data_IF_886258682231
#
_entry.id   IF_886258682231
#
_cell.length_a   1.000
_cell.length_b   1.000
_cell.length_c   1.000
_cell.angle_alpha   90.00
_cell.angle_beta   90.00
_cell.angle_gamma   90.00
#
_symmetry.space_group_name_H-M   'P 1'
#
loop_
_entity.id
_entity.type
_entity.pdbx_description
1 polymer ?
#
# COMPACT_ATOMS: atom_id res chain seq x y z
N UNK A 1 33.90 4.97 9.52
CA UNK A 1 33.52 4.77 11.13
C UNK A 1 32.37 5.71 11.80
N UNK A 2 31.17 4.38 11.79
CA UNK A 2 30.00 5.57 11.95
C UNK A 2 30.20 6.18 13.30
N UNK A 3 29.29 7.78 12.93
CA UNK A 3 29.31 8.70 14.25
C UNK A 3 28.72 8.03 15.00
N UNK A 4 27.59 7.32 15.31
CA UNK A 4 26.59 6.79 16.65
C UNK A 4 26.04 5.43 16.07
N UNK A 5 26.07 4.39 16.63
CA UNK A 5 25.37 2.80 16.47
C UNK A 5 24.59 2.82 17.13
N UNK A 6 23.47 3.92 17.67
CA UNK A 6 22.24 3.41 18.44
C UNK A 6 21.09 3.16 17.46
N UNK A 7 20.65 3.58 15.96
CA UNK A 7 19.75 2.76 15.31
C UNK A 7 20.10 1.45 14.74
N UNK A 8 21.33 1.25 14.73
CA UNK A 8 21.70 -0.29 14.30
C UNK A 8 21.56 -1.07 15.30
N UNK A 9 21.88 -0.56 16.69
CA UNK A 9 21.69 -1.11 17.72
C UNK A 9 20.43 -1.68 18.31
N UNK A 10 19.27 -0.68 18.11
CA UNK A 10 17.78 -0.64 17.95
C UNK A 10 17.36 -2.36 17.06
N UNK A 11 17.96 -2.27 15.89
CA UNK A 11 17.93 -3.19 15.21
C UNK A 11 18.17 -4.21 15.10
N UNK A 12 19.76 -4.72 16.18
CA UNK A 12 20.48 -5.24 16.47
C UNK A 12 21.40 -5.93 15.29
N UNK A 13 21.42 -5.09 14.04
CA UNK A 13 22.47 -5.23 13.18
C UNK A 13 23.86 -4.33 13.27
N UNK A 14 24.61 -4.72 12.50
CA UNK A 14 26.15 -3.63 12.10
C UNK A 14 25.50 -2.57 11.19
N UNK A 15 26.60 -1.43 11.27
CA UNK A 15 26.82 -0.58 10.40
C UNK A 15 27.04 -0.81 9.24
N UNK A 16 27.39 -2.30 8.62
CA UNK A 16 28.08 -2.75 7.98
C UNK A 16 26.79 -3.51 7.21
N UNK A 17 25.39 -3.52 7.62
CA UNK A 17 24.73 -4.54 7.47
C UNK A 17 24.10 -3.73 5.62
N UNK A 18 23.86 -4.55 4.84
CA UNK A 18 22.41 -4.42 3.91
C UNK A 18 21.45 -3.79 4.12
N UNK A 19 20.56 -3.90 2.78
CA UNK A 19 19.46 -3.33 3.02
C UNK A 19 18.37 -4.33 3.25
N UNK A 20 18.70 -5.23 2.73
CA UNK A 20 18.08 -6.89 2.67
C UNK A 20 17.82 -7.08 4.64
N UNK A 21 18.99 -6.83 5.06
CA UNK A 21 19.85 -7.26 6.19
C UNK A 21 18.84 -6.45 7.46
N UNK A 22 19.36 -5.14 6.95
CA UNK A 22 18.39 -3.88 7.76
C UNK A 22 16.76 -3.95 7.67
N UNK A 23 15.92 -4.50 6.59
CA UNK A 23 14.50 -4.55 6.53
C UNK A 23 14.36 -5.89 7.47
N UNK A 24 14.61 -6.89 7.39
CA UNK A 24 14.78 -8.09 7.97
C UNK A 24 14.64 -8.05 9.41
N UNK A 25 15.97 -7.11 9.92
CA UNK A 25 16.16 -6.61 10.95
C UNK A 25 14.81 -6.12 11.61
N UNK A 26 14.33 -5.14 10.83
CA UNK A 26 13.24 -4.28 10.94
C UNK A 26 11.67 -5.15 11.42
N UNK A 27 11.71 -6.28 10.33
CA UNK A 27 9.94 -6.99 10.84
C UNK A 27 10.37 -7.49 11.76
N UNK A 28 11.75 -8.38 12.20
CA UNK A 28 11.68 -9.05 13.43
C UNK A 28 11.40 -8.01 14.67
N UNK A 29 11.96 -7.20 14.76
CA UNK A 29 11.87 -6.42 16.27
C UNK A 29 10.70 -5.17 16.05
N UNK A 30 9.66 -5.31 14.92
CA UNK A 30 8.76 -4.64 15.04
C UNK A 30 7.82 -5.57 15.70
N UNK A 31 7.66 -6.96 15.26
CA UNK A 31 7.12 -8.12 16.14
C UNK A 31 7.36 -7.94 17.56
N UNK A 32 9.05 -8.38 17.54
CA UNK A 32 9.21 -8.37 19.12
C UNK A 32 8.54 -7.01 20.37
N UNK A 33 8.57 -5.96 19.27
CA UNK A 33 8.18 -4.71 20.12
C UNK A 33 6.92 -4.69 20.20
N UNK A 34 5.96 -5.28 19.58
CA UNK A 34 4.82 -4.57 19.76
C UNK A 34 3.88 -4.63 20.61
N UNK A 35 2.59 -3.49 21.03
CA UNK A 35 2.15 -3.63 22.06
C UNK A 35 1.16 -4.30 22.03
N UNK A 36 0.19 -4.96 21.20
CA UNK A 36 -0.52 -6.42 21.03
C UNK A 36 0.27 -7.94 21.81
N UNK A 37 1.83 -7.74 21.96
CA UNK A 37 2.12 -8.33 22.39
C UNK A 37 3.00 -8.73 23.74
N UNK A 38 2.83 -7.23 23.70
CA UNK A 38 3.57 -7.06 25.17
C UNK A 38 2.32 -6.04 26.39
N UNK A 39 1.51 -5.94 26.24
CA UNK A 39 0.08 -5.63 26.70
C UNK A 39 0.58 -4.78 28.28
N UNK A 40 1.28 -5.64 29.18
CA UNK A 40 1.58 -5.20 30.61
C UNK A 40 2.90 -4.00 30.48
N UNK A 41 3.59 -4.05 29.03
CA UNK A 41 5.05 -3.52 29.22
C UNK A 41 4.87 -1.93 29.08
N UNK A 42 4.76 -0.56 29.94
CA UNK A 42 4.22 0.39 29.22
C UNK A 42 5.09 0.88 28.73
N UNK A 43 6.41 0.60 28.22
CA UNK A 43 7.22 1.51 27.33
C UNK A 43 7.17 0.29 26.35
N UNK A 44 6.32 -0.86 26.01
CA UNK A 44 6.26 -1.25 24.70
C UNK A 44 6.05 -0.18 23.19
N UNK A 45 5.31 1.03 23.31
CA UNK A 45 4.78 1.52 22.16
C UNK A 45 6.13 2.74 21.86
N UNK A 46 7.15 3.17 22.87
CA UNK A 46 8.04 4.21 22.74
C UNK A 46 8.98 2.82 21.90
N UNK A 47 9.34 1.68 22.22
CA UNK A 47 9.96 0.86 21.79
C UNK A 47 9.64 0.82 19.89
N UNK A 48 8.51 0.03 19.65
CA UNK A 48 7.90 -0.01 18.39
C UNK A 48 8.36 1.53 17.76
N UNK A 49 8.02 2.60 18.09
CA UNK A 49 8.80 3.77 17.97
C UNK A 49 9.93 3.79 17.62
N UNK A 50 10.86 3.52 18.46
CA UNK A 50 11.99 3.78 18.09
C UNK A 50 12.59 3.12 17.02
N UNK A 51 12.11 1.66 16.81
CA UNK A 51 12.28 0.77 15.83
C UNK A 51 11.67 1.31 14.27
N UNK A 52 10.56 1.76 14.39
CA UNK A 52 10.14 2.19 13.10
C UNK A 52 11.09 3.44 12.72
N UNK A 53 11.42 4.48 13.62
CA UNK A 53 12.51 5.67 13.33
C UNK A 53 13.96 5.33 12.73
N UNK A 54 14.67 3.90 13.50
CA UNK A 54 15.63 3.21 13.13
C UNK A 54 15.18 2.88 11.61
N UNK A 55 14.17 2.34 12.03
CA UNK A 55 14.32 1.73 10.27
C UNK A 55 13.94 2.78 8.76
N UNK A 56 13.57 3.81 9.25
CA UNK A 56 13.22 5.18 8.56
C UNK A 56 14.48 5.78 7.86
N UNK A 57 15.35 5.94 9.10
CA UNK A 57 16.87 6.68 8.83
C UNK A 57 17.55 5.28 8.13
N UNK A 58 17.44 3.93 8.65
CA UNK A 58 18.44 3.19 8.11
C UNK A 58 18.47 2.43 6.39
N UNK A 59 16.93 2.77 6.03
CA UNK A 59 16.44 2.17 5.16
C UNK A 59 16.96 3.28 4.09
N UNK A 60 16.67 4.53 4.07
CA UNK A 60 17.30 5.19 3.03
C UNK A 60 18.19 5.46 2.60
N UNK A 61 19.16 5.27 1.82
CA UNK A 61 20.36 5.57 1.42
C UNK A 61 21.12 6.73 1.70
N UNK A 62 20.19 8.29 1.39
CA UNK A 62 20.54 8.95 1.56
C UNK A 62 20.78 9.84 3.26
N UNK A 63 19.15 9.45 4.29
CA UNK A 63 19.38 9.57 5.35
C UNK A 63 20.62 8.62 6.34
N UNK A 64 20.42 7.65 5.82
CA UNK A 64 21.82 6.71 6.42
C UNK A 64 22.93 7.49 6.46
N UNK A 65 23.52 7.31 5.11
CA UNK A 65 24.55 8.49 4.47
C UNK A 65 24.85 9.61 5.73
N UNK A 66 23.90 10.16 6.56
CA UNK A 66 23.45 11.38 7.31
C UNK A 66 23.83 11.07 8.37
N UNK A 67 23.39 9.64 8.96
CA UNK A 67 23.35 9.54 10.30
C UNK A 67 24.78 8.66 10.64
N UNK A 68 25.52 8.08 9.49
CA UNK A 68 26.79 7.42 9.74
C UNK A 68 27.65 8.50 9.58
N UNK A 69 27.47 9.95 8.80
CA UNK A 69 28.18 10.57 9.18
C UNK A 69 28.37 11.75 10.19
N UNK A 70 27.01 12.03 10.61
CA UNK A 70 26.47 13.43 11.36
C UNK A 70 25.49 12.95 12.73
N UNK A 71 25.55 11.55 12.72
CA UNK A 71 24.54 11.09 14.12
C UNK A 71 23.36 11.44 13.99
N UNK A 72 22.49 11.07 14.85
CA UNK A 72 20.94 11.17 15.10
C UNK A 72 20.37 12.51 14.98
N UNK A 73 21.32 13.57 15.26
CA UNK A 73 20.54 15.02 15.49
C UNK A 73 20.15 15.86 13.84
N UNK A 74 21.34 15.37 12.92
CA UNK A 74 21.46 15.87 11.95
C UNK A 74 20.54 15.10 10.60
N UNK A 75 20.26 13.51 11.45
CA UNK A 75 19.90 12.37 10.68
C UNK A 75 18.44 12.60 10.65
N UNK A 76 17.81 12.87 11.54
CA UNK A 76 16.59 12.98 11.94
C UNK A 76 15.21 13.90 11.24
N UNK A 77 14.22 13.87 10.64
CA UNK A 77 13.31 14.97 9.93
C UNK A 77 13.18 15.44 11.71
N UNK A 78 12.95 17.18 11.57
CA UNK A 78 12.50 17.85 13.05
C UNK A 78 11.31 17.16 13.45
N UNK A 79 10.16 16.47 12.41
CA UNK A 79 9.14 16.14 12.68
C UNK A 79 9.07 14.90 12.56
N UNK A 80 9.22 13.46 13.34
CA UNK A 80 8.97 12.11 12.98
C UNK A 80 8.78 12.06 11.72
N UNK A 81 8.08 10.84 11.03
CA UNK A 81 7.91 10.64 9.42
C UNK A 81 7.67 11.94 8.59
N UNK A 82 8.61 12.68 8.29
CA UNK A 82 8.62 13.78 7.54
C UNK A 82 7.83 14.08 6.24
N UNK A 83 7.52 12.49 5.70
CA UNK A 83 6.47 12.76 4.79
C UNK A 83 5.55 10.69 5.19
N UNK A 84 4.24 10.57 5.82
CA UNK A 84 3.53 9.33 5.93
C UNK A 84 3.49 8.65 4.56
N UNK A 85 3.74 9.14 3.74
CA UNK A 85 3.73 8.86 2.10
C UNK A 85 5.00 7.63 1.81
N UNK A 86 6.37 7.77 2.64
CA UNK A 86 6.92 7.31 2.26
C UNK A 86 6.88 6.33 3.61
N UNK A 87 6.84 6.33 4.47
CA UNK A 87 6.43 5.65 5.75
C UNK A 87 5.10 4.57 5.32
N UNK A 88 4.46 4.49 4.54
CA UNK A 88 3.75 4.08 3.33
C UNK A 88 4.02 3.03 2.36
N UNK A 89 4.57 3.64 1.98
CA UNK A 89 5.76 3.08 0.75
C UNK A 89 6.61 1.91 1.40
N UNK A 90 7.42 2.59 2.67
CA UNK A 90 8.05 1.28 3.18
C UNK A 90 7.55 0.39 3.57
N UNK A 91 6.55 0.50 4.15
CA UNK A 91 5.38 -1.18 4.66
C UNK A 91 5.00 -1.88 3.65
N UNK A 92 4.22 -1.01 2.43
CA UNK A 92 3.69 -1.54 1.41
C UNK A 92 4.19 -1.91 -0.15
N UNK A 93 5.24 -1.57 -0.10
CA UNK A 93 6.14 -2.14 -1.47
C UNK A 93 7.31 -1.75 -1.48
N UNK A 94 7.74 -1.18 -0.50
CA UNK A 94 9.29 -0.99 -0.30
C UNK A 94 10.13 -0.22 -1.84
N UNK A 95 11.36 0.07 -1.40
CA UNK A 95 12.08 0.83 -2.86
C UNK A 95 12.03 -0.46 -3.73
N UNK A 96 12.17 -1.90 -3.51
CA UNK A 96 12.16 -2.72 -3.86
C UNK A 96 11.50 -3.13 -5.47
N UNK A 97 9.76 -2.75 -4.99
CA UNK A 97 9.24 -2.57 -6.30
C UNK A 97 9.30 -1.43 -7.17
N UNK A 98 9.66 -0.33 -7.06
CA UNK A 98 9.43 0.81 -7.30
C UNK A 98 9.38 0.87 -9.35
N UNK A 99 10.64 -0.04 -9.48
CA UNK A 99 11.05 -0.27 -11.45
C UNK A 99 9.75 -0.89 -11.82
N UNK A 100 9.06 -1.94 -10.86
CA UNK A 100 8.25 -2.22 -11.54
C UNK A 100 6.35 -1.51 -11.62
N UNK A 101 6.28 -1.08 -9.99
CA UNK A 101 4.80 -0.41 -9.50
C UNK A 101 4.99 1.14 -9.51
N UNK A 102 6.14 1.91 -9.45
CA UNK A 102 5.96 3.01 -9.74
C UNK A 102 6.07 3.50 -7.60
N UNK A 103 5.60 4.47 -7.62
CA UNK A 103 5.26 5.29 -6.51
C UNK A 103 4.09 4.79 -5.88
N UNK A 104 3.23 4.53 -4.54
CA UNK A 104 1.73 5.27 -4.13
C UNK A 104 1.63 6.19 -4.14
N UNK A 105 0.53 6.59 -4.64
CA UNK A 105 0.33 8.11 -4.88
C UNK A 105 -0.86 8.71 -4.01
N UNK A 106 -1.77 7.01 -3.61
CA UNK A 106 -3.18 7.46 -2.29
C UNK A 106 -2.77 8.03 -1.17
N UNK A 107 -1.53 7.89 -0.97
CA UNK A 107 -1.37 8.60 0.53
C UNK A 107 -1.08 9.81 0.28
N UNK A 108 -0.12 10.52 -0.61
CA UNK A 108 0.17 11.69 -0.79
C UNK A 108 -1.38 12.55 -1.14
N UNK A 109 -2.08 11.98 -2.11
CA UNK A 109 -3.58 12.50 -2.26
C UNK A 109 -4.27 12.99 -1.17
N UNK A 110 -4.54 11.74 -0.21
CA UNK A 110 -5.34 11.65 0.88
C UNK A 110 -4.59 12.75 1.67
N UNK A 111 -3.22 13.28 1.90
CA UNK A 111 -2.56 14.14 2.78
C UNK A 111 -3.09 15.21 2.06
N UNK A 112 -3.17 15.65 0.75
CA UNK A 112 -3.04 16.70 0.35
C UNK A 112 -4.40 17.08 0.49
N UNK A 113 -5.41 16.48 0.37
CA UNK A 113 -6.81 16.16 0.53
C UNK A 113 -7.60 16.90 1.70
N UNK A 114 -6.70 16.54 2.71
CA UNK A 114 -6.59 16.64 4.51
C UNK A 114 -6.61 18.08 4.59
N UNK A 115 -5.08 18.97 4.29
CA UNK A 115 -4.80 19.59 4.10
C UNK A 115 -5.54 20.50 3.78
N UNK A 116 -6.71 20.98 2.75
CA UNK A 116 -7.36 21.19 1.76
C UNK A 116 -8.42 21.43 2.65
N UNK A 117 -9.17 20.42 3.03
CA UNK A 117 -10.42 20.22 3.73
C UNK A 117 -10.32 20.34 5.13
N UNK A 118 -9.46 20.13 5.48
CA UNK A 118 -9.10 19.98 7.70
C UNK A 118 -9.14 21.45 7.76
N UNK A 119 -8.91 22.64 7.66
CA UNK A 119 -8.11 23.41 7.77
C UNK A 119 -9.70 24.59 8.03
N UNK A 120 -10.90 24.52 7.51
CA UNK A 120 -12.53 24.32 7.85
C UNK A 120 -12.75 24.61 9.30
N UNK A 121 -12.11 23.13 10.04
CA UNK A 121 -12.99 23.11 11.30
C UNK A 121 -11.70 23.99 12.74
N UNK A 122 -10.85 24.31 12.15
CA UNK A 122 -9.89 25.04 13.09
C UNK A 122 -10.67 26.85 13.45
N UNK A 123 -11.69 26.85 12.66
CA UNK A 123 -11.21 28.83 12.38
C UNK A 123 -13.59 28.85 13.30
N UNK A 124 -13.51 27.21 13.73
CA UNK A 124 -14.92 27.32 14.29
C UNK A 124 -14.86 27.52 15.42
N UNK A 125 -13.56 26.69 16.63
CA UNK A 125 -13.40 26.56 17.85
C UNK A 125 -12.79 28.14 18.78
N UNK A 126 -13.35 28.52 18.23
CA UNK A 126 -13.01 30.10 19.71
C UNK A 126 -13.81 30.62 19.72
N UNK A 127 -14.80 30.63 20.63
CA UNK A 127 -15.76 30.74 21.86
C UNK A 127 -16.75 29.73 21.46
N UNK A 128 -16.97 29.09 22.68
CA UNK A 128 -17.79 29.56 23.57
C UNK A 128 -18.00 28.66 24.79
N UNK A 129 -17.13 29.39 25.91
CA UNK A 129 -17.21 28.99 27.13
C UNK A 129 -18.82 29.50 27.91
N UNK A 130 -19.27 28.35 28.76
CA UNK A 130 -20.35 29.03 29.94
C UNK A 130 -21.90 29.30 28.74
N UNK A 131 -22.82 28.69 29.61
CA UNK A 131 -23.96 28.56 30.66
C UNK A 131 -25.38 27.87 30.43
N UNK A 132 -25.35 27.94 32.17
CA UNK A 132 -25.91 26.35 32.44
C UNK A 132 -27.51 26.49 32.63
N UNK A 133 -28.51 25.52 32.28
CA UNK A 133 -30.08 25.27 33.12
C UNK A 133 -30.94 25.19 31.82
N UNK A 134 -31.84 24.24 31.87
CA UNK A 134 -32.48 23.54 33.18
C UNK A 134 -33.67 22.63 32.55
N UNK A 135 -33.43 21.43 33.47
CA UNK A 135 -34.39 20.51 33.48
C UNK A 135 -35.72 20.77 32.68
N UNK A 136 -36.43 19.71 32.10
CA UNK A 136 -37.82 19.04 32.40
C UNK A 136 -37.72 18.10 31.19
N UNK A 137 -38.54 16.58 31.62
CA UNK A 137 -39.59 15.59 31.03
C UNK A 137 -40.58 15.83 30.02
N UNK A 138 -40.66 14.82 29.00
CA UNK A 138 -41.50 13.69 29.09
C UNK A 138 -41.25 12.93 28.06
N UNK A 139 -41.68 11.55 28.21
CA UNK A 139 -41.63 10.23 27.11
C UNK A 139 -42.35 9.94 26.13
N UNK A 140 -42.13 9.49 24.96
CA UNK A 140 -42.89 9.05 24.11
C UNK A 140 -41.68 7.68 22.86
N UNK A 141 -42.59 6.33 23.45
CA UNK A 141 -41.50 5.56 22.57
C UNK A 141 -41.63 5.63 20.93
N UNK A 142 -40.70 5.54 20.22
CA UNK A 142 -40.48 4.67 18.96
C UNK A 142 -41.71 5.36 17.45
N UNK A 143 -40.70 5.70 16.60
CA UNK A 143 -40.88 5.31 15.16
C UNK A 143 -39.77 4.85 14.30
N UNK A 144 -39.26 3.98 13.75
CA UNK A 144 -38.47 3.77 12.86
C UNK A 144 -38.27 4.57 11.56
N UNK A 145 -37.48 5.52 11.31
CA UNK A 145 -37.99 6.19 10.17
C UNK A 145 -36.28 5.83 9.40
N UNK A 146 -36.67 5.27 8.02
CA UNK A 146 -35.57 4.88 7.49
C UNK A 146 -35.16 5.66 6.66
N UNK A 147 -35.10 7.25 6.87
CA UNK A 147 -34.87 8.41 5.76
C UNK A 147 -33.83 8.89 6.42
N UNK A 148 -32.85 8.70 7.83
CA UNK A 148 -31.94 9.37 7.89
C UNK A 148 -30.58 9.02 7.22
N UNK A 149 -31.07 9.10 5.68
CA UNK A 149 -29.53 9.04 4.99
C UNK A 149 -29.77 10.15 4.52
N UNK A 150 -30.95 11.39 4.42
CA UNK A 150 -30.63 12.72 3.69
C UNK A 150 -30.90 13.62 4.48
N UNK A 151 -30.21 13.45 5.85
CA UNK A 151 -29.83 14.47 6.89
C UNK A 151 -28.68 15.05 7.04
N UNK A 152 -27.54 14.37 6.40
CA UNK A 152 -26.24 15.01 6.02
C UNK A 152 -26.48 16.18 5.29
N UNK A 153 -26.51 17.61 5.69
CA UNK A 153 -26.59 18.94 5.15
C UNK A 153 -25.17 18.59 3.92
N UNK A 154 -25.87 18.11 2.62
CA UNK A 154 -24.77 18.58 1.25
C UNK A 154 -24.59 20.06 1.65
N UNK A 155 -23.38 20.62 1.98
CA UNK A 155 -22.57 22.21 2.21
C UNK A 155 -22.42 21.43 0.57
N UNK A 156 -23.19 22.47 0.15
CA UNK A 156 -22.30 22.85 -1.44
C UNK A 156 -21.42 23.21 -2.05
N UNK A 157 -20.14 22.83 -1.94
CA UNK A 157 -18.88 22.82 -2.14
C UNK A 157 -18.60 24.42 -2.91
N UNK A 158 -18.34 25.63 -2.30
CA UNK A 158 -17.66 26.83 -2.83
C UNK A 158 -16.85 26.74 -4.37
N UNK A 159 -17.16 27.67 -4.86
CA UNK A 159 -17.02 27.68 -6.55
C UNK A 159 -15.01 27.64 -6.57
N UNK A 160 -14.64 28.16 -5.38
CA UNK A 160 -13.38 27.81 -5.31
C UNK A 160 -12.77 26.61 -4.73
N UNK A 161 -13.47 25.80 -4.02
CA UNK A 161 -13.06 24.42 -3.75
C UNK A 161 -13.52 23.54 -4.67
N UNK A 162 -14.96 23.40 -5.58
CA UNK A 162 -14.68 22.87 -6.83
C UNK A 162 -13.73 23.25 -7.73
N UNK A 163 -13.16 24.19 -8.17
CA UNK A 163 -12.23 24.87 -9.07
C UNK A 163 -10.64 23.78 -8.23
N UNK A 164 -10.58 24.43 -6.77
CA UNK A 164 -9.46 23.61 -6.48
C UNK A 164 -9.75 21.87 -6.57
N UNK A 165 -10.64 21.41 -6.57
CA UNK A 165 -11.32 19.79 -6.56
C UNK A 165 -10.64 19.05 -8.55
N UNK A 166 -11.05 20.12 -9.22
CA UNK A 166 -10.67 19.60 -10.62
C UNK A 166 -9.36 19.96 -10.86
N UNK A 167 -8.71 20.67 -10.26
CA UNK A 167 -7.00 21.06 -10.52
C UNK A 167 -6.17 19.99 -9.81
N UNK A 168 -6.84 19.16 -8.54
CA UNK A 168 -6.10 18.31 -8.10
C UNK A 168 -6.13 16.98 -8.94
N UNK A 169 -7.62 16.93 -9.51
CA UNK A 169 -7.57 15.89 -9.83
C UNK A 169 -7.11 15.99 -11.37
N UNK A 170 -6.98 16.50 -11.76
CA UNK A 170 -6.29 17.28 -13.41
C UNK A 170 -4.44 17.06 -12.79
N UNK A 171 -4.24 17.43 -11.83
CA UNK A 171 -2.65 16.91 -11.44
C UNK A 171 -2.31 15.51 -10.93
N UNK A 172 -3.20 15.11 -10.49
CA UNK A 172 -3.34 13.41 -9.71
C UNK A 172 -2.97 13.07 -11.49
N UNK A 173 -4.15 13.27 -12.39
CA UNK A 173 -3.94 12.40 -13.53
C UNK A 173 -2.94 12.76 -14.73
N UNK A 174 -1.98 14.01 -14.78
CA UNK A 174 -0.52 14.24 -15.21
C UNK A 174 0.16 13.07 -14.44
N UNK A 175 0.11 13.56 -13.25
CA UNK A 175 1.34 12.64 -12.12
C UNK A 175 1.43 11.31 -12.43
N UNK A 176 -0.18 10.50 -12.56
CA UNK A 176 -0.21 9.07 -12.73
C UNK A 176 -0.27 8.96 -13.98
N UNK A 177 0.04 9.97 -15.03
CA UNK A 177 0.52 9.38 -16.81
C UNK A 177 2.00 9.71 -16.90
N UNK A 178 2.66 10.42 -15.77
CA UNK A 178 3.83 10.58 -15.92
C UNK A 178 4.60 9.04 -15.37
N UNK A 179 4.18 8.52 -14.10
CA UNK A 179 4.47 7.36 -14.05
C UNK A 179 4.05 6.00 -14.52
N UNK A 180 3.35 6.39 -15.47
CA UNK A 180 2.65 5.23 -16.63
C UNK A 180 3.75 5.21 -18.02
N UNK A 181 4.18 6.39 -17.93
CA UNK A 181 5.47 6.63 -18.98
C UNK A 181 7.02 6.11 -18.41
N UNK A 182 6.87 6.41 -17.54
CA UNK A 182 8.21 5.84 -16.79
C UNK A 182 8.33 4.26 -16.88
N UNK A 183 7.15 3.95 -15.80
CA UNK A 183 7.08 2.37 -16.29
C UNK A 183 6.84 1.34 -16.99
N UNK A 184 6.43 2.02 -18.47
CA UNK A 184 6.61 1.78 -19.88
C UNK A 184 7.24 1.77 -20.40
N UNK A 185 8.27 2.69 -20.28
CA UNK A 185 9.73 2.38 -20.62
C UNK A 185 10.72 1.53 -19.95
N UNK A 186 10.68 1.35 -18.47
CA UNK A 186 11.45 0.60 -17.84
C UNK A 186 11.08 -0.88 -17.75
N UNK A 187 9.57 -1.76 -18.31
CA UNK A 187 9.81 -2.67 -18.28
C UNK A 187 9.94 -2.71 -20.03
N UNK A 188 9.55 -2.04 -20.90
CA UNK A 188 10.18 -2.06 -22.13
C UNK A 188 11.61 -2.27 -22.40
N UNK A 189 12.20 -1.78 -21.42
CA UNK A 189 13.65 -2.15 -21.67
C UNK A 189 13.92 -3.19 -21.36
N UNK A 190 13.52 -4.15 -20.09
CA UNK A 190 13.63 -5.15 -19.71
C UNK A 190 12.71 -6.39 -20.50
N UNK A 191 11.91 -6.03 -21.46
CA UNK A 191 11.53 -6.66 -22.52
C UNK A 191 12.44 -6.87 -23.94
N UNK A 192 13.38 -5.79 -23.95
CA UNK A 192 14.13 -5.95 -24.64
C UNK A 192 15.36 -6.65 -24.36
N UNK A 193 16.32 -6.49 -22.91
CA UNK A 193 16.86 -7.39 -22.80
C UNK A 193 16.34 -8.74 -22.54
N UNK A 194 15.32 -9.20 -22.39
CA UNK A 194 14.73 -10.40 -22.37
C UNK A 194 14.76 -10.95 -24.12
N UNK A 195 14.20 -10.26 -25.23
CA UNK A 195 14.52 -10.31 -26.52
C UNK A 195 15.61 -10.71 -27.07
N UNK A 196 16.95 -10.00 -26.70
CA UNK A 196 18.13 -9.80 -27.07
C UNK A 196 18.56 -10.94 -26.33
N UNK A 197 18.17 -11.57 -25.23
CA UNK A 197 18.76 -12.70 -24.57
C UNK A 197 18.58 -14.17 -25.10
N UNK A 198 17.26 -13.83 -25.57
CA UNK A 198 16.22 -15.29 -26.50
C UNK A 198 17.41 -15.13 -27.46
N UNK A 199 17.33 -14.09 -28.31
CA UNK A 199 18.36 -14.49 -29.78
C UNK A 199 19.69 -14.39 -29.82
N UNK A 200 20.19 -14.30 -28.43
CA UNK A 200 22.00 -14.37 -28.91
C UNK A 200 22.00 -16.19 -27.50
N UNK A 201 20.75 -16.62 -27.39
CA UNK A 201 21.09 -17.53 -26.70
C UNK A 201 21.80 -17.79 -25.01
N UNK A 202 21.17 -16.42 -24.68
CA UNK A 202 22.24 -16.60 -23.28
C UNK A 202 20.42 -16.08 -22.16
N UNK A 203 19.78 -16.83 -22.48
CA UNK A 203 17.98 -16.54 -21.85
C UNK A 203 18.36 -17.02 -20.41
N UNK A 204 18.96 -18.36 -20.11
CA UNK A 204 19.54 -19.04 -18.64
C UNK A 204 19.71 -17.38 -17.69
N UNK A 205 20.86 -16.56 -18.62
CA UNK A 205 21.75 -15.33 -17.58
C UNK A 205 20.60 -14.20 -17.18
N UNK A 206 19.62 -14.49 -18.26
CA UNK A 206 18.54 -13.35 -18.12
C UNK A 206 17.67 -13.94 -16.59
N UNK A 207 17.45 -14.87 -16.92
CA UNK A 207 16.37 -15.81 -16.23
C UNK A 207 17.20 -15.98 -15.13
N UNK A 208 18.33 -16.21 -14.41
CA UNK A 208 18.97 -15.85 -13.14
C UNK A 208 18.90 -14.66 -12.64
N UNK A 209 19.09 -13.62 -13.22
CA UNK A 209 18.77 -12.16 -12.77
C UNK A 209 17.88 -11.83 -12.42
N UNK A 210 16.85 -12.25 -13.02
CA UNK A 210 15.52 -11.89 -12.82
C UNK A 210 14.66 -12.86 -11.65
N UNK A 211 15.08 -14.40 -11.77
CA UNK A 211 15.39 -15.34 -10.22
C UNK A 211 15.45 -14.11 -9.18
N UNK A 212 17.11 -14.03 -9.38
CA UNK A 212 17.32 -13.07 -7.95
C UNK A 212 16.75 -12.06 -7.43
N UNK A 213 16.31 -10.83 -8.28
CA UNK A 213 15.09 -10.04 -8.57
C UNK A 213 13.85 -10.41 -7.32
N UNK A 214 13.30 -10.94 -7.98
CA UNK A 214 11.78 -12.19 -7.47
C UNK A 214 12.42 -12.78 -6.31
N UNK A 215 13.33 -12.97 -5.77
CA UNK A 215 14.21 -13.71 -4.62
C UNK A 215 14.02 -12.40 -3.47
N UNK A 216 14.48 -11.50 -3.85
CA UNK A 216 14.55 -10.36 -3.57
C UNK A 216 13.10 -9.45 -2.83
N UNK A 217 12.53 -9.06 -3.86
CA UNK A 217 11.03 -8.58 -3.97
C UNK A 217 10.09 -9.57 -3.37
N UNK A 218 10.05 -11.14 -3.15
CA UNK A 218 9.46 -11.89 -2.17
C UNK A 218 8.79 -11.24 -0.65
N UNK A 219 10.73 -11.05 -0.57
CA UNK A 219 10.91 -10.57 0.95
C UNK A 219 10.67 -9.39 1.31
N UNK A 220 9.70 -8.45 0.28
CA UNK A 220 9.37 -7.02 1.16
C UNK A 220 7.85 -7.56 1.07
N UNK A 221 7.13 -6.62 2.11
CA UNK A 221 6.36 -6.80 2.64
C UNK A 221 4.99 -6.42 1.86
N UNK A 222 3.94 -7.45 1.86
CA UNK A 222 3.47 -7.46 0.79
C UNK A 222 3.54 -8.12 -0.99
N UNK A 223 4.85 -8.84 -1.05
CA UNK A 223 5.48 -8.68 -2.46
C UNK A 223 4.90 -9.41 -3.04
N UNK A 224 4.78 -11.41 -2.16
CA UNK A 224 4.06 -12.03 -2.90
C UNK A 224 3.07 -11.36 -3.27
N UNK A 225 1.96 -10.49 -2.81
CA UNK A 225 0.76 -10.21 -3.41
C UNK A 225 1.40 -9.10 -4.76
N UNK A 226 1.59 -8.50 -4.53
CA UNK A 226 2.25 -7.31 -5.78
C UNK A 226 2.80 -8.21 -7.20
N UNK A 227 3.89 -9.09 -6.39
CA UNK A 227 4.30 -10.40 -7.40
C UNK A 227 3.23 -10.86 -8.37
N UNK A 228 1.93 -11.05 -7.82
CA UNK A 228 0.91 -11.77 -8.18
C UNK A 228 0.03 -11.28 -8.82
N UNK A 229 0.18 -9.95 -8.55
CA UNK A 229 -1.02 -8.89 -9.09
C UNK A 229 -0.21 -8.36 -10.61
N UNK A 230 1.09 -7.54 -10.45
CA UNK A 230 2.17 -8.26 -11.67
C UNK A 230 1.78 -9.30 -12.88
N UNK A 231 1.73 -10.36 -11.84
CA UNK A 231 2.03 -11.52 -12.62
C UNK A 231 0.17 -11.83 -13.69
N UNK A 232 0.05 -11.33 -13.21
CA UNK A 232 -2.01 -11.16 -13.38
C UNK A 232 -2.42 -10.54 -14.24
N UNK A 233 -1.80 -9.11 -14.37
CA UNK A 233 -1.81 -8.23 -15.21
C UNK A 233 -1.39 -8.02 -16.16
N UNK A 234 -0.10 -8.62 -16.10
CA UNK A 234 0.97 -8.97 -17.75
C UNK A 234 0.34 -10.10 -18.55
N UNK A 235 0.15 -11.15 -17.36
CA UNK A 235 -0.22 -12.49 -18.44
C UNK A 235 -2.02 -11.76 -18.83
N UNK A 236 -2.75 -11.20 -17.78
CA UNK A 236 -4.56 -10.79 -19.27
C UNK A 236 -4.05 -10.13 -20.28
N UNK A 237 -3.43 -8.71 -20.10
CA UNK A 237 -2.84 -8.10 -21.21
C UNK A 237 -2.46 -8.79 -22.23
N UNK A 238 -1.42 -9.14 -22.13
CA UNK A 238 -0.37 -10.32 -23.43
C UNK A 238 -1.30 -10.94 -24.03
N UNK A 239 -2.09 -11.85 -23.18
CA UNK A 239 -2.85 -12.77 -23.64
C UNK A 239 -4.01 -12.48 -24.38
N UNK A 240 -4.49 -11.49 -24.09
CA UNK A 240 -5.96 -10.45 -24.71
C UNK A 240 -5.00 -9.92 -25.90
N UNK A 241 -3.82 -9.03 -26.03
CA UNK A 241 -3.20 -8.77 -27.43
C UNK A 241 -2.89 -9.86 -27.97
N UNK A 242 -2.44 -11.03 -27.89
CA UNK A 242 -2.19 -12.23 -28.30
C UNK A 242 -3.31 -12.42 -29.49
N UNK A 243 -4.36 -12.70 -28.45
CA UNK A 243 -5.40 -13.58 -29.05
C UNK A 243 -6.55 -12.25 -29.95
N UNK A 244 -6.40 -10.86 -29.94
CA UNK A 244 -7.06 -9.81 -30.50
C UNK A 244 -6.54 -9.74 -32.11
N UNK A 245 -4.97 -10.21 -31.88
CA UNK A 245 -4.53 -10.32 -33.21
C UNK A 245 -5.11 -11.42 -34.09
N UNK A 246 -5.14 -13.02 -33.28
CA UNK A 246 -5.46 -13.95 -34.15
C UNK A 246 -7.12 -14.25 -34.71
N UNK A 247 -7.80 -13.80 -33.81
CA UNK A 247 -9.52 -13.42 -33.71
C UNK A 247 -9.77 -12.38 -34.79
N UNK A 248 -9.07 -11.59 -35.40
CA UNK A 248 -9.64 -10.06 -35.66
C UNK A 248 -10.36 -9.52 -35.24
N UNK A 249 -10.32 -9.71 -34.19
CA UNK A 249 -11.18 -8.68 -33.18
C UNK A 249 -12.48 -9.45 -32.40
N UNK A 250 -12.70 -10.67 -32.99
CA UNK A 250 -13.74 -11.53 -32.00
C UNK A 250 -13.22 -11.64 -30.57
N UNK A 251 -12.26 -11.88 -30.36
CA UNK A 251 -11.84 -11.90 -28.79
C UNK A 251 -11.61 -10.64 -27.99
N UNK A 252 -12.01 -9.34 -28.17
CA UNK A 252 -12.02 -8.37 -27.77
C UNK A 252 -13.67 -8.29 -26.71
N UNK A 253 -14.45 -9.28 -27.63
CA UNK A 253 -15.69 -9.13 -27.31
C UNK A 253 -16.01 -10.42 -25.43
N UNK A 254 -14.99 -11.64 -25.98
CA UNK A 254 -14.61 -12.59 -25.03
C UNK A 254 -13.92 -12.19 -23.76
N UNK A 255 -13.34 -11.47 -24.19
CA UNK A 255 -12.13 -10.93 -23.03
C UNK A 255 -12.63 -9.64 -22.21
N UNK A 256 -13.53 -8.85 -22.48
CA UNK A 256 -14.20 -7.69 -22.08
C UNK A 256 -14.99 -8.13 -21.23
N UNK A 257 -15.67 -9.06 -20.72
CA UNK A 257 -16.77 -9.78 -19.95
C UNK A 257 -15.86 -10.07 -18.72
N UNK A 258 -14.43 -10.79 -19.29
CA UNK A 258 -13.95 -11.66 -17.66
C UNK A 258 -13.45 -10.51 -17.51
N UNK A 259 -12.62 -8.98 -17.49
CA UNK A 259 -11.86 -8.34 -17.17
C UNK A 259 -13.16 -7.73 -16.40
N UNK A 260 -14.19 -7.17 -17.13
CA UNK A 260 -15.30 -6.73 -16.29
C UNK A 260 -15.64 -7.29 -15.25
N UNK A 261 -15.69 -8.45 -14.81
CA UNK A 261 -16.52 -9.54 -13.82
C UNK A 261 -15.36 -9.61 -13.08
N UNK A 262 -14.09 -9.46 -12.89
CA UNK A 262 -12.92 -9.18 -11.90
C UNK A 262 -12.83 -7.67 -11.71
N UNK A 263 -12.59 -6.74 -12.25
CA UNK A 263 -12.84 -5.18 -11.82
C UNK A 263 -14.30 -4.86 -10.73
N UNK A 264 -15.02 -5.68 -11.37
CA UNK A 264 -16.36 -5.64 -10.47
C UNK A 264 -16.15 -5.78 -9.10
N UNK A 265 -15.67 -7.41 -8.98
CA UNK A 265 -15.10 -7.98 -7.79
C UNK A 265 -14.05 -7.34 -6.91
N UNK A 266 -13.28 -6.43 -7.77
CA UNK A 266 -12.46 -5.54 -7.26
C UNK A 266 -12.58 -4.25 -6.43
N UNK A 267 -13.92 -3.92 -6.96
CA UNK A 267 -14.40 -2.43 -6.25
C UNK A 267 -15.61 -2.80 -5.38
N UNK A 268 -16.24 -4.46 -5.66
CA UNK A 268 -17.00 -4.82 -4.50
C UNK A 268 -15.99 -5.62 -3.11
N UNK A 269 -14.89 -6.04 -3.27
CA UNK A 269 -14.17 -6.18 -2.51
C UNK A 269 -13.65 -4.81 -1.79
N UNK A 270 -13.19 -3.65 -2.48
CA UNK A 270 -12.95 -2.43 -1.87
C UNK A 270 -14.45 -1.64 -1.17
N UNK A 271 -15.46 -1.91 -1.57
CA UNK A 271 -16.76 -1.57 -1.12
C UNK A 271 -16.57 -1.82 0.32
N UNK A 272 -16.10 -3.47 0.80
CA UNK A 272 -16.64 -3.93 1.72
C UNK A 272 -15.85 -3.97 2.73
N UNK A 273 -14.82 -3.46 2.12
CA UNK A 273 -13.27 -2.69 3.15
C UNK A 273 -13.39 -1.67 3.75
N UNK A 274 -14.04 -0.59 2.77
CA UNK A 274 -14.65 0.22 3.48
C UNK A 274 -15.83 0.84 4.29
N UNK A 275 -16.90 -0.81 4.11
CA UNK A 275 -18.34 -0.47 5.00
C UNK A 275 -17.20 -0.84 6.36
N UNK A 276 -16.45 -2.12 6.70
CA UNK A 276 -16.21 -2.44 7.63
C UNK A 276 -15.16 -1.13 8.35
N UNK A 277 -14.29 -0.72 7.58
CA UNK A 277 -14.04 0.73 8.14
C UNK A 277 -14.60 1.30 9.04
N UNK A 278 -15.65 2.29 7.98
CA UNK A 278 -16.76 2.71 8.35
C UNK A 278 -17.61 2.64 9.74
N UNK A 279 -17.86 1.21 10.20
CA UNK A 279 -17.91 0.72 11.03
C UNK A 279 -17.30 0.78 11.97
N UNK A 280 -16.24 0.61 12.19
CA UNK A 280 -15.14 0.82 12.97
C UNK A 280 -14.68 2.22 13.09
N UNK A 281 -15.00 3.21 12.38
CA UNK A 281 -14.87 4.86 12.65
C UNK A 281 -16.02 5.16 13.49
N UNK A 282 -17.41 4.53 13.35
CA UNK A 282 -18.84 4.53 13.82
C UNK A 282 -18.62 4.38 15.51
N UNK A 283 -18.00 2.89 15.56
CA UNK A 283 -17.62 2.48 17.17
C UNK A 283 -16.54 3.57 17.46
N UNK A 284 -15.83 4.38 16.76
CA UNK A 284 -14.90 5.36 17.56
C UNK A 284 -15.33 6.22 17.85
N UNK A 285 -16.45 6.97 17.49
CA UNK A 285 -17.57 8.00 17.43
C UNK A 285 -18.14 7.55 18.78
N UNK A 286 -18.52 6.14 19.01
CA UNK A 286 -19.23 5.71 20.26
C UNK A 286 -18.82 6.02 21.37
N UNK A 287 -17.30 5.62 21.47
CA UNK A 287 -16.57 5.29 22.62
C UNK A 287 -16.11 6.64 23.12
N UNK A 288 -16.16 6.77 23.95
CA UNK A 288 -15.67 7.86 25.19
C UNK A 288 -14.21 7.59 25.29
N UNK A 289 -12.77 8.31 24.29
CA UNK A 289 -11.50 7.53 24.90
C UNK A 289 -11.08 8.32 25.83
N UNK A 290 -11.65 8.85 26.36
CA UNK A 290 -10.92 9.84 28.15
C UNK A 290 -11.52 8.97 29.13
N UNK A 291 -12.39 8.07 28.97
CA UNK A 291 -12.62 6.84 29.80
C UNK A 291 -11.75 5.61 29.71
N UNK A 292 -11.43 5.53 28.67
CA UNK A 292 -10.27 4.45 28.58
C UNK A 292 -8.85 4.43 29.83
N UNK A 293 -8.42 3.23 29.69
CA UNK A 293 -7.20 3.20 30.48
C UNK A 293 -6.11 3.27 29.05
N UNK A 294 -4.80 3.84 29.82
CA UNK A 294 -3.98 4.33 28.47
C UNK A 294 -4.00 3.80 27.53
N UNK A 295 -3.88 1.49 27.87
CA UNK A 295 -3.73 0.86 27.41
C UNK A 295 -4.51 0.46 26.33
N UNK A 296 -6.06 0.21 26.94
CA UNK A 296 -6.96 0.47 26.15
C UNK A 296 -6.92 1.39 24.76
N UNK A 297 -7.12 2.42 25.20
CA UNK A 297 -7.16 4.04 24.52
C UNK A 297 -5.86 3.61 23.30
N UNK A 298 -4.47 2.99 23.40
CA UNK A 298 -3.68 2.83 22.63
C UNK A 298 -3.87 1.52 21.95
N UNK A 299 -4.36 0.36 22.46
CA UNK A 299 -4.85 -0.85 21.67
C UNK A 299 -6.10 -0.11 20.70
N UNK A 300 -6.80 0.90 20.94
CA UNK A 300 -8.25 0.83 20.60
C UNK A 300 -7.82 2.30 19.06
N UNK A 301 -6.91 2.92 19.50
CA UNK A 301 -5.99 4.00 18.30
C UNK A 301 -5.19 3.01 17.30
N UNK A 302 -4.65 1.99 17.83
CA UNK A 302 -3.31 1.12 16.72
C UNK A 302 -4.46 -0.15 15.91
N UNK A 303 -5.83 -0.41 16.43
CA UNK A 303 -6.88 -1.32 15.83
C UNK A 303 -7.37 -0.13 14.49
N UNK A 304 -7.88 0.87 14.84
CA UNK A 304 -8.48 1.99 13.76
C UNK A 304 -7.19 2.01 12.87
N UNK A 305 -6.36 2.85 12.88
CA UNK A 305 -5.13 2.79 12.64
C UNK A 305 -4.69 1.41 11.93
N UNK A 306 -4.32 0.19 11.69
CA UNK A 306 -4.21 -0.74 10.80
C UNK A 306 -5.30 -1.19 9.98
N UNK A 307 -6.75 -0.76 10.59
CA UNK A 307 -8.26 -0.94 9.28
C UNK A 307 -7.96 0.10 8.52
N UNK A 308 -7.45 1.63 8.99
CA UNK A 308 -7.56 2.48 7.71
C UNK A 308 -6.59 2.38 6.94
N UNK A 309 -5.04 1.97 7.23
CA UNK A 309 -4.01 0.93 6.66
C UNK A 309 -4.45 0.14 5.64
N UNK A 310 -5.53 -0.92 5.90
CA UNK A 310 -6.04 -1.86 5.39
C UNK A 310 -6.88 -1.46 3.99
N UNK A 311 -7.81 -0.39 4.06
CA UNK A 311 -8.31 0.35 3.56
C UNK A 311 -7.51 0.93 2.37
N UNK A 312 -6.36 2.16 2.53
CA UNK A 312 -5.83 2.29 2.08
C UNK A 312 -4.90 1.35 1.00
N UNK A 313 -4.73 0.36 1.54
CA UNK A 313 -3.78 -0.95 0.82
C UNK A 313 -4.67 -1.31 -0.53
N UNK A 314 -5.91 -1.44 -0.03
CA UNK A 314 -6.78 -1.62 -0.94
C UNK A 314 -7.36 -1.14 -2.19
N UNK A 315 -7.44 0.20 -1.88
CA UNK A 315 -7.08 1.54 -2.53
C UNK A 315 -6.06 1.22 -3.86
N UNK A 316 -5.28 1.32 -3.10
CA UNK A 316 -3.71 1.35 -3.40
C UNK A 316 -3.13 0.28 -4.17
N UNK A 317 -3.88 -0.54 -4.24
CA UNK A 317 -3.65 -2.24 -5.05
C UNK A 317 -4.59 -1.45 -6.78
N UNK A 318 -6.04 -1.05 -6.51
CA UNK A 318 -6.73 -0.90 -7.41
C UNK A 318 -6.70 0.18 -8.55
N UNK A 319 -5.57 1.25 -7.95
CA UNK A 319 -4.90 1.90 -8.78
C UNK A 319 -3.66 1.66 -9.30
N UNK A 320 -2.83 0.79 -8.34
CA UNK A 320 -2.09 0.38 -9.66
C UNK A 320 -2.33 -1.17 -10.15
N UNK A 321 -3.32 -1.59 -9.96
CA UNK A 321 -4.23 -2.35 -11.27
C UNK A 321 -4.25 -1.58 -12.50
N UNK A 322 -5.05 -0.63 -12.07
CA UNK A 322 -5.19 0.31 -13.34
C UNK A 322 -4.05 1.19 -14.14
N UNK A 323 -3.16 1.42 -13.25
CA UNK A 323 -1.98 2.08 -13.53
C UNK A 323 -1.01 0.92 -14.49
N UNK A 324 -1.03 -0.36 -14.20
CA UNK A 324 -0.48 -1.55 -14.49
C UNK A 324 -0.59 -2.05 -16.22
N UNK A 325 -2.43 -2.15 -16.03
CA UNK A 325 -2.87 -1.97 -16.94
C UNK A 325 -2.69 -0.90 -18.62
N UNK A 326 -2.44 0.36 -17.86
CA UNK A 326 -2.47 1.63 -18.86
C UNK A 326 -0.59 1.33 -19.59
N UNK A 327 0.33 1.30 -18.41
CA UNK A 327 1.66 0.47 -18.96
C UNK A 327 2.24 -0.52 -20.18
N UNK A 328 0.99 -1.54 -19.92
CA UNK A 328 0.91 -2.84 -20.94
C UNK A 328 0.36 -2.31 -21.82
N UNK A 329 -0.72 -1.09 -21.82
CA UNK A 329 -1.37 -1.11 -23.12
C UNK A 329 -0.65 -0.18 -23.82
N UNK A 330 0.53 0.62 -23.05
CA UNK A 330 1.27 1.63 -24.22
C UNK A 330 2.20 1.01 -25.12
N UNK A 331 2.49 0.00 -24.03
CA UNK A 331 3.48 -1.14 -24.96
C UNK A 331 3.03 -1.91 -25.98
N UNK A 332 2.05 -3.03 -25.78
CA UNK A 332 1.31 -3.50 -26.73
C UNK A 332 0.24 -2.76 -27.68
N UNK A 333 0.02 -1.77 -27.48
CA UNK A 333 -0.80 -1.03 -28.43
C UNK A 333 0.04 0.29 -29.43
N UNK A 334 1.44 0.42 -29.34
CA UNK A 334 2.38 1.20 -29.69
C UNK A 334 2.21 0.63 -31.18
N UNK A 335 1.28 1.99 -31.86
CA UNK A 335 1.11 1.51 -33.60
C UNK A 335 2.27 2.04 -34.26
N UNK A 336 2.99 2.64 -33.49
CA UNK A 336 4.81 2.63 -34.52
C UNK A 336 6.06 1.72 -34.39
N UNK A 337 4.91 0.81 -33.68
CA UNK A 337 6.11 -0.81 -33.58
C UNK A 337 5.42 -1.66 -34.14
N UNK A 338 5.71 -2.54 -35.59
CA UNK A 338 5.26 -3.52 -36.23
C UNK A 338 4.82 -4.51 -35.22
N UNK A 339 3.92 -5.07 -35.97
CA UNK A 339 2.55 -5.81 -35.35
C UNK A 339 3.76 -7.65 -34.54
N UNK A 340 4.23 -7.86 -35.38
CA UNK A 340 5.24 -9.32 -35.40
C UNK A 340 6.15 -8.57 -34.19
N UNK A 341 6.73 -7.52 -33.45
CA UNK A 341 7.71 -6.88 -32.47
C UNK A 341 6.73 -6.84 -31.28
N UNK A 342 5.53 -6.22 -31.43
CA UNK A 342 4.63 -6.07 -30.16
C UNK A 342 3.75 -7.81 -29.86
N UNK A 343 3.46 -8.66 -30.74
CA UNK A 343 3.62 -9.86 -30.41
C UNK A 343 4.81 -10.77 -29.52
N UNK A 344 5.96 -10.33 -30.21
CA UNK A 344 7.27 -10.56 -29.28
C UNK A 344 7.42 -10.03 -28.18
N UNK A 345 6.80 -8.96 -27.65
CA UNK A 345 6.89 -8.10 -26.61
C UNK A 345 5.97 -8.49 -25.84
N UNK A 346 4.58 -9.02 -26.08
CA UNK A 346 3.38 -10.00 -25.45
C UNK A 346 4.06 -10.89 -24.34
N UNK A 347 4.81 -11.62 -25.78
CA UNK A 347 5.14 -13.26 -25.60
C UNK A 347 6.68 -13.06 -24.29
N UNK A 348 7.18 -11.88 -23.97
CA UNK A 348 8.27 -11.80 -22.75
C UNK A 348 7.76 -11.18 -22.04
N UNK A 349 6.80 -10.36 -21.56
CA UNK A 349 5.78 -9.89 -20.85
C UNK A 349 5.13 -11.42 -20.22
N UNK A 350 4.45 -12.36 -20.84
CA UNK A 350 4.20 -13.60 -20.47
C UNK A 350 5.08 -14.26 -19.35
N UNK A 351 6.43 -14.23 -20.18
CA UNK A 351 7.67 -15.55 -19.91
C UNK A 351 8.09 -14.37 -18.46
N UNK A 352 7.98 -13.42 -18.12
CA UNK A 352 8.35 -12.31 -16.83
C UNK A 352 6.68 -12.75 -15.95
N UNK A 353 5.68 -12.66 -16.17
CA UNK A 353 4.69 -12.69 -15.39
C UNK A 353 4.43 -14.28 -14.83
N UNK A 354 5.10 -15.17 -15.98
CA UNK A 354 5.38 -16.58 -15.28
C UNK A 354 6.40 -16.68 -14.15
N UNK A 355 6.99 -16.00 -14.30
CA UNK A 355 8.07 -16.15 -13.39
C UNK A 355 7.40 -15.43 -11.63
N UNK A 356 6.98 -14.14 -11.96
CA UNK A 356 6.14 -13.72 -10.82
C UNK A 356 5.15 -14.94 -10.30
N UNK A 357 4.44 -15.21 -10.71
CA UNK A 357 3.49 -16.28 -10.92
C UNK A 357 3.84 -17.57 -9.79
N UNK A 358 5.13 -17.87 -10.05
CA UNK A 358 5.89 -19.09 -9.40
C UNK A 358 6.65 -18.79 -8.38
N UNK A 359 6.66 -17.44 -7.67
CA UNK A 359 7.08 -16.79 -6.94
C UNK A 359 6.63 -17.06 -5.32
N UNK A 360 7.75 -18.10 -4.24
CA UNK A 360 7.05 -18.58 -3.23
C UNK A 360 8.20 -18.11 -2.03
N UNK A 361 7.80 -18.02 -1.13
CA UNK A 361 8.35 -17.69 0.76
C UNK A 361 8.57 -19.74 0.73
N UNK A 362 9.59 -19.70 1.76
CA UNK A 362 9.39 -20.86 2.79
C UNK A 362 8.78 -20.50 3.22
N UNK A 363 8.38 -21.61 4.33
CA UNK A 363 7.66 -21.20 5.60
C UNK A 363 8.11 -20.83 6.73
N UNK A 364 9.53 -20.37 6.73
CA UNK A 364 9.90 -19.52 7.84
C UNK A 364 9.57 -17.93 7.22
N UNK A 365 9.81 -18.11 5.89
CA UNK A 365 9.98 -16.50 4.84
C UNK A 365 8.62 -15.85 5.04
N UNK A 366 7.80 -17.00 5.17
CA UNK A 366 5.83 -17.06 5.10
C UNK A 366 5.11 -16.32 6.36
N UNK A 367 5.89 -17.04 7.60
CA UNK A 367 5.25 -16.85 8.78
C UNK A 367 6.27 -15.61 9.43
N UNK A 368 7.24 -15.55 9.25
CA UNK A 368 7.87 -14.05 9.20
C UNK A 368 6.72 -12.92 8.96
N UNK A 369 7.01 -13.11 7.43
CA UNK A 369 5.36 -12.30 6.67
C UNK A 369 4.45 -11.86 7.50
N UNK A 370 3.81 -13.13 7.41
CA UNK A 370 2.55 -13.14 8.34
C UNK A 370 2.68 -12.67 9.14
N UNK A 371 3.05 -12.76 10.04
CA UNK A 371 3.26 -11.79 11.33
C UNK A 371 3.09 -10.16 11.11
N UNK A 372 3.87 -9.94 10.47
CA UNK A 372 4.17 -8.93 10.23
C UNK A 372 2.93 -8.07 9.81
N UNK A 373 2.65 -8.77 8.43
CA UNK A 373 1.37 -8.32 8.09
C UNK A 373 0.14 -8.33 8.61
N UNK A 374 -0.18 -8.92 9.67
CA UNK A 374 -1.38 -9.22 10.20
C UNK A 374 -0.82 -8.06 11.72
N UNK A 375 -0.01 -7.57 11.97
CA UNK A 375 0.44 -6.91 12.68
C UNK A 375 -0.24 -5.48 12.26
N UNK A 376 0.05 -5.37 11.03
CA UNK A 376 0.40 -3.36 10.62
C UNK A 376 -0.90 -3.34 10.28
N UNK A 377 -2.27 -4.58 9.65
CA UNK A 377 -2.91 -4.35 9.56
C UNK A 377 -4.16 -4.12 10.71
N UNK A 378 -3.74 -4.95 11.56
CA UNK A 378 -4.43 -4.99 13.12
C UNK A 378 -5.65 -6.45 12.34
N UNK A 379 -5.42 -7.20 11.45
CA UNK A 379 -6.20 -8.19 10.94
C UNK A 379 -5.61 -9.23 11.49
N UNK A 380 -6.14 -10.11 12.72
CA UNK A 380 -6.01 -11.75 12.88
C UNK A 380 -6.79 -12.10 12.12
N UNK A 381 -5.60 -12.91 11.36
CA UNK A 381 -6.95 -13.98 10.54
C UNK A 381 -8.03 -14.93 11.74
N UNK A 382 -9.11 -14.53 10.98
CA UNK A 382 -10.31 -15.22 11.71
C UNK A 382 -10.02 -17.01 11.63
N UNK A 383 -9.79 -17.11 12.98
CA UNK A 383 -9.03 -18.66 13.31
C UNK A 383 -10.07 -19.16 12.54
N UNK A 384 -8.93 -20.36 11.69
CA UNK A 384 -9.33 -21.56 10.42
C UNK A 384 -9.53 -22.12 11.67
N UNK A 385 -11.19 -22.13 12.00
CA UNK A 385 -11.01 -23.40 13.11
C UNK A 385 -10.95 -24.56 12.23
N UNK A 386 -9.83 -25.36 12.69
CA UNK A 386 -9.37 -26.99 12.27
C UNK A 386 -10.90 -27.48 12.48
N UNK A 387 -11.40 -27.89 11.42
CA UNK A 387 -12.13 -28.93 11.76
C UNK A 387 -11.35 -30.26 12.30
N UNK A 388 -10.85 -30.39 13.55
CA UNK A 388 -10.40 -31.72 13.86
C UNK A 388 -11.84 -32.72 13.66
N UNK A 389 -11.26 -33.58 12.64
CA UNK A 389 -12.43 -34.63 12.97
C UNK A 389 -12.21 -35.18 13.71
N UNK A 390 -13.36 -35.06 14.99
CA UNK A 390 -13.57 -36.58 16.23
C UNK A 390 -14.18 -37.50 15.84
N UNK A 391 -13.62 -38.25 15.94
CA UNK A 391 -13.76 -39.87 15.75
C UNK A 391 -15.12 -40.15 14.52
#
# INVERSE_FOLDING_TARGET
MVKETEYYDILGIKPEATPTEIKKAYRRKAMETHPDKHPDDPDAQAKFQAVGEAYQVLSDPGLRSKYDQFGKEDAVPQQGFEDASEYFTAIFGGDGFKDWIGEFSLFKELNEATEMFGKEDEEGTAATETEKADESTDGGMVKHDTNKAESLKKDKLSKEQREKLMEMEKKRREDMMKQVDELAEKLNEKISRYLIAVKSNNLEEFTRKLDQEIEDLKLESFGLELLYLLARVYKTKANNFIMSKKTYGISKIFTGTRDNARSVKSAYNLLSTGLEAQKAMEKMSEVNTDELDQYERAKFESTMAGKALGVMWAMSKFELERKLKDVCNKILNDKKVPSKERIAKAKAMLFIAHKFASARRSPEEAEEARVFEELILGEQEKEHKKHTVAR
#
